data_IF_344392304588
#
_entry.id   IF_344392304588
#
_cell.length_a   1.000
_cell.length_b   1.000
_cell.length_c   1.000
_cell.angle_alpha   90.00
_cell.angle_beta   90.00
_cell.angle_gamma   90.00
#
_symmetry.space_group_name_H-M   'P 1'
#
loop_
_entity.id
_entity.type
_entity.pdbx_description
1 polymer ?
#
# COMPACT_ATOMS: atom_id res chain seq x y z
N UNK A 1 21.23 -9.72 30.41
CA UNK A 1 20.33 -8.93 29.25
C UNK A 1 20.85 -9.10 27.74
N UNK A 2 20.84 -10.26 27.18
CA UNK A 2 21.35 -9.84 26.26
C UNK A 2 21.23 -9.21 25.00
N UNK A 3 21.90 -8.27 24.17
CA UNK A 3 21.04 -7.36 23.20
C UNK A 3 20.91 -7.91 22.14
N UNK A 4 19.12 -7.66 21.92
CA UNK A 4 18.76 -8.57 20.82
C UNK A 4 19.36 -8.02 19.56
N UNK A 5 19.79 -8.75 18.50
CA UNK A 5 20.54 -8.73 17.37
C UNK A 5 19.20 -8.13 16.28
N UNK A 6 19.47 -6.55 16.37
CA UNK A 6 18.96 -6.08 15.29
C UNK A 6 19.03 -5.56 13.89
N UNK A 7 20.03 -6.69 13.58
CA UNK A 7 20.73 -6.89 12.40
C UNK A 7 19.32 -7.40 11.29
N UNK A 8 18.99 -6.69 10.38
CA UNK A 8 17.50 -7.11 9.12
C UNK A 8 18.23 -8.31 8.32
N UNK A 9 16.94 -8.88 8.82
CA UNK A 9 17.20 -10.39 8.45
C UNK A 9 17.00 -10.52 6.99
N UNK A 10 16.67 -9.52 6.64
CA UNK A 10 16.37 -9.75 4.72
C UNK A 10 17.54 -9.00 4.37
N UNK A 11 17.85 -8.99 3.15
CA UNK A 11 18.60 -7.89 2.17
C UNK A 11 18.02 -6.72 2.24
N UNK A 12 18.81 -5.74 1.96
CA UNK A 12 18.46 -4.08 1.78
C UNK A 12 17.01 -4.27 0.17
N UNK A 13 16.28 -3.62 0.63
CA UNK A 13 15.62 -2.88 -0.50
C UNK A 13 16.34 -2.67 -1.83
N UNK A 14 15.94 -3.15 -3.06
CA UNK A 14 16.53 -2.33 -3.72
C UNK A 14 16.30 -1.21 -4.39
N UNK A 15 17.30 -0.02 -4.39
CA UNK A 15 16.56 1.14 -4.90
C UNK A 15 16.04 1.09 -6.41
N UNK A 16 15.09 1.95 -5.99
CA UNK A 16 14.50 2.37 -7.17
C UNK A 16 13.32 0.96 -7.88
N UNK A 17 13.18 0.21 -6.98
CA UNK A 17 11.87 -0.90 -6.97
C UNK A 17 10.55 -0.39 -6.36
N UNK A 18 9.61 -0.85 -7.09
CA UNK A 18 8.47 -0.80 -6.34
C UNK A 18 8.24 -0.55 -5.33
N UNK A 19 8.84 -2.02 -5.08
CA UNK A 19 8.44 -2.38 -3.15
C UNK A 19 9.45 -1.22 -2.36
N UNK A 20 10.50 -0.55 -2.66
CA UNK A 20 10.85 0.30 -1.81
C UNK A 20 10.35 1.78 -2.17
N UNK A 21 9.30 2.19 -3.33
CA UNK A 21 9.07 3.48 -3.80
C UNK A 21 7.69 3.30 -2.45
N UNK A 22 7.09 2.45 -2.63
CA UNK A 22 5.95 2.28 -1.57
C UNK A 22 6.09 2.12 -0.09
N UNK A 23 7.07 1.77 -0.21
CA UNK A 23 7.92 1.88 1.39
C UNK A 23 7.86 3.16 2.11
N UNK A 24 9.05 3.49 0.99
CA UNK A 24 8.76 4.93 1.04
C UNK A 24 7.71 5.64 1.64
N UNK A 25 6.97 6.00 0.58
CA UNK A 25 5.66 6.52 0.10
C UNK A 25 4.94 5.86 1.64
N UNK A 26 4.54 4.81 2.27
CA UNK A 26 3.49 4.42 3.12
C UNK A 26 4.76 4.69 4.72
N UNK A 27 5.80 5.20 4.58
CA UNK A 27 6.52 5.41 5.59
C UNK A 27 6.08 6.94 5.85
N UNK A 28 6.40 7.94 4.70
CA UNK A 28 5.88 8.93 4.48
C UNK A 28 4.85 9.65 5.20
N UNK A 29 4.03 9.26 4.46
CA UNK A 29 2.42 9.33 4.93
C UNK A 29 1.85 8.89 6.29
N UNK A 30 2.59 7.90 6.71
CA UNK A 30 2.36 7.32 8.62
C UNK A 30 2.89 8.39 9.01
N UNK A 31 4.08 8.75 8.97
CA UNK A 31 4.94 9.84 9.53
C UNK A 31 3.96 10.77 9.98
N UNK A 32 3.15 11.44 8.84
CA UNK A 32 2.42 12.83 8.17
C UNK A 32 1.38 12.55 9.56
N UNK A 33 0.58 11.38 9.00
CA UNK A 33 -0.82 10.93 10.33
C UNK A 33 -0.49 11.67 11.49
N UNK A 34 0.91 10.51 12.03
CA UNK A 34 1.05 10.59 13.57
C UNK A 34 1.17 11.98 13.63
N UNK A 35 2.51 12.83 13.09
CA UNK A 35 2.38 14.35 13.19
C UNK A 35 1.44 15.28 13.45
N UNK A 36 -0.18 14.88 12.76
CA UNK A 36 -1.14 15.42 12.56
C UNK A 36 -2.32 14.91 13.76
N UNK A 37 -2.15 14.18 14.85
CA UNK A 37 -3.01 13.22 15.71
C UNK A 37 -3.93 12.49 15.10
N UNK A 38 -3.30 11.76 13.86
CA UNK A 38 -4.51 10.44 13.37
C UNK A 38 -3.74 8.99 13.97
N UNK A 39 -3.76 8.91 15.27
CA UNK A 39 -2.63 7.62 15.34
C UNK A 39 -4.00 6.61 14.98
N UNK A 40 -5.26 6.70 14.31
CA UNK A 40 -5.53 5.48 13.90
C UNK A 40 -5.56 4.97 12.57
N UNK A 41 -4.56 6.11 12.25
CA UNK A 41 -4.37 5.45 10.33
C UNK A 41 -3.38 4.01 10.62
N UNK A 42 -4.14 3.49 9.83
CA UNK A 42 -3.67 2.53 9.04
C UNK A 42 -3.57 1.98 7.99
N UNK A 43 -2.45 1.37 7.18
CA UNK A 43 -2.57 0.44 6.16
C UNK A 43 -3.24 -0.40 5.88
N UNK A 44 -3.56 -0.60 4.87
CA UNK A 44 -4.69 -2.07 4.42
C UNK A 44 -2.81 -3.18 4.05
N UNK A 45 -2.09 -4.02 5.03
CA UNK A 45 -0.97 -4.70 4.65
C UNK A 45 -0.59 -5.23 3.31
N UNK A 46 0.53 -5.26 3.02
CA UNK A 46 0.89 -5.35 1.27
C UNK A 46 0.73 -4.40 0.58
N UNK A 47 0.84 -4.56 -0.67
CA UNK A 47 0.44 -3.36 -1.69
C UNK A 47 0.05 -4.66 -2.91
N UNK A 48 -1.25 -4.34 -3.77
CA UNK A 48 -1.32 -5.07 -5.09
C UNK A 48 -0.42 -4.40 -6.34
N UNK A 49 -0.43 -5.67 -6.90
CA UNK A 49 0.86 -4.74 -8.42
C UNK A 49 0.10 -5.75 -9.54
N UNK A 50 0.44 -5.36 -10.78
CA UNK A 50 -0.27 -5.37 -11.95
C UNK A 50 0.16 -5.19 -12.74
N UNK A 51 1.43 -5.99 -13.89
CA UNK A 51 1.70 -5.46 -15.15
C UNK A 51 0.70 -5.68 -16.56
N UNK A 52 0.60 -3.96 -17.00
CA UNK A 52 -0.46 -4.24 -18.06
C UNK A 52 0.26 -4.21 -19.11
N UNK A 53 -0.46 -5.22 -19.75
CA UNK A 53 0.39 -6.16 -21.13
C UNK A 53 -0.71 -5.51 -22.13
N UNK A 54 -1.67 -4.86 -22.50
CA UNK A 54 -2.54 -4.64 -23.44
C UNK A 54 -3.43 -3.64 -22.96
N UNK A 55 -3.97 -2.81 -23.91
CA UNK A 55 -4.88 -1.53 -23.82
C UNK A 55 -6.43 -2.14 -23.11
N UNK A 56 -6.86 -3.43 -23.58
CA UNK A 56 -8.05 -4.28 -22.89
C UNK A 56 -8.03 -3.63 -21.21
N UNK A 57 -6.78 -4.31 -21.15
CA UNK A 57 -6.63 -4.40 -19.01
C UNK A 57 -5.92 -3.10 -18.80
N UNK A 58 -5.46 -2.04 -18.96
CA UNK A 58 -5.54 -0.61 -19.13
C UNK A 58 -6.67 0.10 -18.93
N UNK A 59 -7.61 -0.12 -20.25
CA UNK A 59 -9.18 0.75 -20.05
C UNK A 59 -9.66 -0.14 -18.68
N UNK A 60 -9.69 -1.36 -18.30
CA UNK A 60 -10.54 -2.31 -17.36
C UNK A 60 -10.04 -1.62 -16.51
N UNK A 61 -8.96 -1.21 -15.79
CA UNK A 61 -8.37 -1.26 -14.58
C UNK A 61 -8.19 0.74 -14.34
N UNK A 62 -8.27 0.93 -15.28
CA UNK A 62 -9.15 2.99 -15.00
C UNK A 62 -10.41 2.52 -14.67
N UNK A 63 -11.33 1.92 -15.38
CA UNK A 63 -12.59 1.85 -15.11
C UNK A 63 -13.01 1.41 -13.74
N UNK A 64 -12.53 0.69 -13.14
CA UNK A 64 -12.36 -0.02 -11.87
C UNK A 64 -11.43 0.66 -10.60
N UNK A 65 -10.99 1.52 -10.91
CA UNK A 65 -10.25 3.04 -10.13
C UNK A 65 -11.71 4.04 -10.06
N UNK A 66 -12.21 4.31 -11.15
CA UNK A 66 -12.77 5.37 -11.16
C UNK A 66 -14.30 5.33 -10.61
N UNK A 67 -14.87 4.05 -11.07
CA UNK A 67 -16.01 3.26 -10.44
C UNK A 67 -16.33 2.89 -9.22
N UNK A 68 -14.31 2.50 -8.23
CA UNK A 68 -14.45 1.88 -6.96
C UNK A 68 -15.26 2.50 -5.92
N UNK A 69 -15.19 3.90 -6.25
CA UNK A 69 -15.55 4.63 -4.49
C UNK A 69 -17.28 4.87 -4.86
N UNK A 70 -17.69 4.23 -6.26
CA UNK A 70 -18.86 4.23 -5.97
C UNK A 70 -19.86 3.20 -5.79
N UNK A 71 -19.02 1.99 -5.91
CA UNK A 71 -19.04 0.43 -5.24
C UNK A 71 -18.31 0.20 -4.27
N UNK A 72 -18.30 0.80 -3.31
CA UNK A 72 -17.21 0.78 -2.01
C UNK A 72 -18.80 -0.34 -0.91
N UNK A 73 -19.78 0.09 -0.77
CA UNK A 73 -20.39 -0.31 -0.20
C UNK A 73 -21.05 -1.64 -0.67
N UNK A 74 -20.08 -2.26 -1.60
CA UNK A 74 -20.80 -3.71 -2.03
C UNK A 74 -19.31 -4.26 -2.68
N UNK A 75 -18.47 -4.04 -1.77
CA UNK A 75 -17.31 -4.40 -2.37
C UNK A 75 -17.34 -5.69 -1.07
N UNK A 76 -16.60 -6.35 -1.50
CA UNK A 76 -16.47 -7.63 -0.46
C UNK A 76 -15.67 -7.53 0.51
N UNK A 77 -14.73 -6.90 0.54
CA UNK A 77 -13.42 -6.63 1.36
C UNK A 77 -13.94 -4.86 2.26
N UNK A 78 -14.39 -4.55 1.98
CA UNK A 78 -15.23 -3.56 2.22
C UNK A 78 -15.44 -4.38 4.28
N UNK A 79 -14.37 -2.94 5.38
CA UNK A 79 -14.65 -3.95 6.65
C UNK A 79 -15.65 -3.46 7.05
N UNK A 80 -16.62 -2.67 6.38
CA UNK A 80 -17.82 -2.46 7.29
C UNK A 80 -18.97 -2.52 6.56
N UNK A 81 -19.01 -3.84 6.02
CA UNK A 81 -20.14 -5.55 5.30
C UNK A 81 -19.78 -6.49 6.58
#
# INVERSE_FOLDING_TARGET
MSPTDKSNKFAPLKPGSLSAIIHAYKASVTRWCRKNSDDSFAWQSRFYEHIIRNNGSLDNIRQYIVNNPLKWSEDKNNPHI
#
